data_IF_883303584796
#
_entry.id   IF_883303584796
#
_cell.length_a   1.000
_cell.length_b   1.000
_cell.length_c   1.000
_cell.angle_alpha   90.00
_cell.angle_beta   90.00
_cell.angle_gamma   90.00
#
_symmetry.space_group_name_H-M   'P 1'
#
loop_
_entity.id
_entity.type
_entity.pdbx_description
1 polymer ?
#
# COMPACT_ATOMS: atom_id res chain seq x y z
N UNK A 1 -12.92 -96.80 -3.53
CA UNK A 1 -11.16 -96.46 -3.74
C UNK A 1 -11.20 -95.69 -4.99
N UNK A 2 -10.63 -94.76 -4.02
CA UNK A 2 -10.44 -93.01 -4.53
C UNK A 2 -11.59 -92.32 -4.68
N UNK A 3 -10.64 -91.36 -3.60
CA UNK A 3 -11.55 -90.00 -3.48
C UNK A 3 -11.24 -88.90 -4.50
N UNK A 4 -12.43 -88.03 -4.43
CA UNK A 4 -12.03 -86.57 -5.50
C UNK A 4 -12.27 -85.57 -4.29
N UNK A 5 -11.22 -85.06 -4.01
CA UNK A 5 -11.39 -84.18 -3.30
C UNK A 5 -11.69 -83.01 -4.33
N UNK A 6 -13.04 -81.91 -4.43
CA UNK A 6 -12.78 -80.81 -5.00
C UNK A 6 -12.74 -79.60 -3.92
N UNK A 7 -11.58 -78.93 -4.82
CA UNK A 7 -11.09 -77.80 -4.35
C UNK A 7 -11.88 -76.80 -4.64
N UNK A 8 -12.39 -75.85 -3.82
CA UNK A 8 -13.59 -74.87 -4.09
C UNK A 8 -12.38 -73.44 -4.00
N UNK A 9 -12.66 -72.81 -5.13
CA UNK A 9 -11.49 -71.43 -5.31
C UNK A 9 -12.33 -70.44 -5.06
N UNK A 10 -12.21 -69.47 -4.18
CA UNK A 10 -12.57 -68.17 -3.42
C UNK A 10 -11.88 -67.36 -4.21
N UNK A 11 -12.69 -66.27 -4.97
CA UNK A 11 -12.72 -65.67 -5.77
C UNK A 11 -13.17 -64.50 -4.72
N UNK A 12 -11.66 -63.46 -4.54
CA UNK A 12 -11.83 -62.37 -3.56
C UNK A 12 -11.84 -61.08 -4.71
N UNK A 13 -12.90 -60.83 -4.37
CA UNK A 13 -13.39 -59.70 -5.27
C UNK A 13 -12.61 -58.14 -4.41
N UNK A 14 -11.36 -57.48 -5.19
CA UNK A 14 -10.53 -56.55 -3.90
C UNK A 14 -11.41 -55.15 -4.78
N UNK A 15 -12.91 -54.61 -3.66
CA UNK A 15 -13.04 -53.40 -4.43
C UNK A 15 -11.73 -51.98 -4.16
N UNK A 16 -11.32 -51.92 -5.24
CA UNK A 16 -10.95 -50.74 -5.13
C UNK A 16 -11.30 -49.42 -5.23
N UNK A 17 -11.82 -48.91 -4.27
CA UNK A 17 -11.80 -47.36 -3.20
C UNK A 17 -11.01 -46.07 -4.05
N UNK A 18 -11.80 -45.76 -4.95
CA UNK A 18 -10.76 -44.58 -5.69
C UNK A 18 -11.19 -43.84 -4.55
N UNK A 19 -10.71 -43.50 -3.97
CA UNK A 19 -10.87 -42.28 -3.02
C UNK A 19 -10.14 -40.80 -3.96
N UNK A 20 -11.17 -39.82 -4.71
CA UNK A 20 -11.53 -38.94 -5.24
C UNK A 20 -10.94 -38.02 -4.28
N UNK A 21 -9.46 -37.70 -4.49
CA UNK A 21 -8.82 -36.30 -3.63
C UNK A 21 -9.05 -35.84 -4.30
N UNK A 22 -10.34 -34.95 -4.13
CA UNK A 22 -10.53 -33.61 -4.65
C UNK A 22 -9.52 -32.55 -3.40
N UNK A 23 -8.59 -32.36 -3.79
CA UNK A 23 -7.24 -31.37 -3.81
C UNK A 23 -8.01 -30.12 -3.79
N UNK A 24 -8.55 -29.09 -3.21
CA UNK A 24 -8.88 -28.09 -2.87
C UNK A 24 -7.47 -27.22 -3.29
N UNK A 25 -7.35 -26.37 -4.33
CA UNK A 25 -5.96 -25.52 -4.40
C UNK A 25 -7.28 -24.40 -3.55
N UNK A 26 -6.72 -23.93 -2.11
CA UNK A 26 -7.02 -22.74 -1.86
C UNK A 26 -5.87 -22.24 -2.42
N UNK A 27 -5.88 -21.33 -4.06
CA UNK A 27 -5.29 -20.66 -3.97
C UNK A 27 -5.37 -19.77 -3.21
N UNK A 28 -4.16 -19.46 -2.24
CA UNK A 28 -3.61 -18.06 -1.40
C UNK A 28 -3.32 -17.13 -2.75
N UNK A 29 -3.94 -16.31 -3.17
CA UNK A 29 -3.59 -15.30 -4.59
C UNK A 29 -2.44 -14.50 -2.98
N UNK A 30 -1.23 -14.71 -3.31
CA UNK A 30 -0.43 -14.41 -2.89
C UNK A 30 -0.54 -12.75 -3.45
N UNK A 31 -0.80 -12.00 -2.54
CA UNK A 31 -1.14 -10.60 -2.55
C UNK A 31 0.14 -9.92 -3.33
N UNK A 32 0.15 -9.56 -4.68
CA UNK A 32 1.59 -9.27 -4.87
C UNK A 32 1.94 -7.87 -3.80
N UNK A 33 1.09 -7.33 -3.73
CA UNK A 33 0.93 -5.83 -3.29
C UNK A 33 1.96 -5.54 -2.29
N UNK A 34 2.64 -4.49 -2.56
CA UNK A 34 3.82 -3.71 -1.71
C UNK A 34 3.66 -3.61 -0.40
N UNK A 35 4.36 -4.25 0.53
CA UNK A 35 3.94 -4.15 1.89
C UNK A 35 3.88 -2.71 2.86
N UNK A 36 2.64 -2.01 2.90
CA UNK A 36 2.31 -1.04 3.99
C UNK A 36 3.79 -0.64 4.62
N UNK A 37 3.96 -1.44 5.48
CA UNK A 37 5.01 -1.00 6.31
C UNK A 37 6.37 -2.12 5.87
N UNK A 38 7.82 -1.25 5.69
CA UNK A 38 8.96 -2.59 5.57
C UNK A 38 9.93 -1.57 6.22
N UNK A 39 10.48 -2.43 7.29
CA UNK A 39 11.53 -1.80 8.03
C UNK A 39 12.87 -1.97 7.13
N UNK A 40 13.79 -1.04 7.24
CA UNK A 40 15.40 -1.20 6.17
C UNK A 40 15.71 0.00 7.38
N UNK A 41 17.40 -0.26 7.12
CA UNK A 41 18.32 0.11 7.66
C UNK A 41 19.08 1.35 6.81
N UNK A 42 18.49 1.62 5.86
CA UNK A 42 18.82 2.37 4.89
C UNK A 42 18.57 3.88 4.90
N UNK A 43 18.67 5.29 5.23
CA UNK A 43 18.69 6.46 4.99
C UNK A 43 18.05 6.84 3.89
N UNK A 44 16.74 6.96 3.59
CA UNK A 44 16.03 7.70 2.31
C UNK A 44 16.57 9.10 2.78
N UNK A 45 16.64 10.18 1.44
CA UNK A 45 16.60 11.57 1.84
C UNK A 45 16.05 12.16 0.53
N UNK A 46 15.75 13.19 0.12
CA UNK A 46 15.70 13.91 -0.55
C UNK A 46 16.33 13.90 -1.85
N UNK A 47 17.34 13.98 -1.93
CA UNK A 47 18.21 13.55 -3.17
C UNK A 47 18.11 12.24 -3.80
N UNK A 48 17.50 10.94 -3.86
CA UNK A 48 17.41 10.33 -3.30
C UNK A 48 16.10 10.26 -5.15
N UNK A 49 14.68 11.07 -3.65
CA UNK A 49 13.89 11.23 -5.17
C UNK A 49 14.44 12.21 -5.96
N UNK A 50 14.96 13.17 -5.85
CA UNK A 50 15.27 14.30 -6.66
C UNK A 50 15.55 13.27 -8.02
N UNK A 51 16.80 12.19 -7.73
CA UNK A 51 17.70 11.65 -8.41
C UNK A 51 16.45 10.51 -9.55
N UNK A 52 15.33 10.08 -8.61
CA UNK A 52 14.69 9.65 -9.69
C UNK A 52 13.82 10.65 -11.05
N UNK A 53 13.73 11.90 -10.99
CA UNK A 53 13.16 13.21 -11.47
C UNK A 53 11.91 13.45 -11.01
N UNK A 54 11.82 12.82 -9.33
CA UNK A 54 10.65 13.58 -8.69
C UNK A 54 11.15 14.90 -8.72
N UNK A 55 9.37 15.47 -9.00
CA UNK A 55 9.58 17.16 -9.13
C UNK A 55 8.79 17.70 -7.80
N UNK A 56 9.91 18.32 -6.59
CA UNK A 56 9.07 18.91 -5.85
C UNK A 56 8.95 20.08 -6.29
N UNK A 57 7.27 20.29 -5.56
CA UNK A 57 6.58 21.25 -6.16
C UNK A 57 6.56 22.47 -4.58
N UNK A 58 6.51 21.78 -3.20
CA UNK A 58 6.64 22.04 -2.30
C UNK A 58 7.49 21.52 -1.18
N UNK A 59 8.09 22.28 -0.35
CA UNK A 59 8.57 21.96 0.59
C UNK A 59 7.58 22.47 1.87
N UNK A 60 7.66 21.32 3.01
CA UNK A 60 6.25 22.09 3.82
C UNK A 60 7.06 22.35 5.06
N UNK A 61 6.63 22.90 5.99
CA UNK A 61 6.94 23.28 7.28
C UNK A 61 6.33 22.22 8.20
N UNK A 62 7.70 21.37 8.93
CA UNK A 62 7.71 20.10 9.50
C UNK A 62 7.13 20.67 11.49
N UNK A 63 6.87 21.99 11.67
CA UNK A 63 6.31 22.38 12.89
C UNK A 63 5.08 21.66 13.07
N UNK A 64 4.88 21.28 14.08
CA UNK A 64 3.55 20.62 14.49
C UNK A 64 3.62 19.00 13.56
N UNK A 65 4.37 18.91 13.04
CA UNK A 65 4.91 17.05 12.72
C UNK A 65 5.50 16.14 13.74
N UNK A 66 5.29 16.03 14.56
CA UNK A 66 6.28 15.32 15.70
C UNK A 66 7.65 14.04 15.23
N UNK A 67 8.72 14.60 14.91
CA UNK A 67 9.81 13.69 14.80
C UNK A 67 10.42 14.09 13.41
N UNK A 68 9.83 14.26 12.59
CA UNK A 68 9.77 14.95 11.12
C UNK A 68 10.77 15.35 11.23
N UNK A 69 11.73 15.33 10.31
CA UNK A 69 12.63 15.90 9.86
C UNK A 69 12.85 17.36 8.65
N UNK A 70 11.92 16.57 7.72
CA UNK A 70 11.61 17.56 6.61
C UNK A 70 10.35 16.64 6.37
N UNK A 71 9.64 17.20 5.57
CA UNK A 71 7.99 17.17 4.48
C UNK A 71 8.16 17.55 3.16
N UNK A 72 8.30 17.24 1.87
CA UNK A 72 7.71 17.70 0.59
C UNK A 72 6.54 17.13 -0.10
N UNK A 73 5.88 17.96 -1.01
CA UNK A 73 4.61 17.41 -2.05
C UNK A 73 5.23 17.91 -3.25
N UNK A 74 5.21 17.36 -3.98
CA UNK A 74 5.55 17.25 -5.58
C UNK A 74 4.90 16.07 -6.47
N UNK A 75 5.38 15.90 -7.56
CA UNK A 75 5.11 14.84 -8.85
C UNK A 75 5.83 13.57 -8.85
N UNK A 76 5.40 12.68 -9.35
CA UNK A 76 6.15 11.79 -10.37
C UNK A 76 5.73 11.15 -11.28
N UNK A 77 6.18 10.22 -12.62
CA UNK A 77 5.43 9.46 -13.06
C UNK A 77 5.76 7.97 -13.09
N UNK A 78 5.21 7.14 -11.93
CA UNK A 78 5.19 6.03 -11.95
C UNK A 78 5.20 5.03 -13.45
N UNK A 79 3.99 5.56 -14.15
CA UNK A 79 3.90 4.57 -15.38
C UNK A 79 3.10 5.43 -16.45
N UNK A 80 4.55 5.90 -17.20
CA UNK A 80 4.66 6.24 -18.65
C UNK A 80 4.73 8.00 -18.51
N UNK A 81 3.30 8.35 -18.85
CA UNK A 81 3.27 9.80 -18.84
C UNK A 81 2.48 10.33 -17.73
N UNK A 82 1.51 9.28 -17.16
CA UNK A 82 0.82 10.25 -16.21
C UNK A 82 1.72 10.15 -14.93
N UNK A 83 1.10 11.65 -14.53
CA UNK A 83 1.64 12.32 -13.08
C UNK A 83 1.16 12.39 -12.37
N UNK A 84 1.30 11.54 -11.06
CA UNK A 84 0.39 11.18 -9.74
C UNK A 84 1.60 12.18 -8.68
N UNK A 85 0.83 12.35 -7.76
CA UNK A 85 1.00 13.10 -6.55
C UNK A 85 1.27 12.42 -5.95
N UNK A 86 2.72 13.11 -4.56
CA UNK A 86 3.16 12.38 -4.02
C UNK A 86 3.19 13.51 -2.59
N UNK A 87 3.16 13.12 -1.45
CA UNK A 87 3.62 13.89 -0.05
C UNK A 87 4.29 13.02 0.64
N UNK A 88 5.54 13.42 0.62
CA UNK A 88 7.14 12.02 1.21
C UNK A 88 7.35 13.21 2.85
N UNK A 89 6.99 12.53 3.95
CA UNK A 89 7.64 12.63 5.16
C UNK A 89 8.91 11.68 5.28
N UNK A 90 9.89 12.61 5.86
CA UNK A 90 11.31 11.93 6.34
C UNK A 90 11.81 12.39 7.84
N UNK A 91 11.71 11.19 8.33
CA UNK A 91 12.27 10.85 9.68
C UNK A 91 13.94 10.52 9.90
N UNK A 92 14.10 10.61 11.39
CA UNK A 92 15.74 10.12 11.93
C UNK A 92 15.77 8.58 11.15
N UNK A 93 14.68 7.54 11.60
CA UNK A 93 14.72 6.39 11.78
C UNK A 93 13.40 5.56 11.27
N UNK A 94 13.11 4.70 11.11
CA UNK A 94 12.38 3.96 10.80
C UNK A 94 11.77 3.68 12.07
N UNK A 95 12.07 3.56 13.14
CA UNK A 95 11.04 3.78 14.69
C UNK A 95 10.46 5.43 14.47
N UNK A 96 11.04 6.58 14.27
CA UNK A 96 10.51 7.70 14.58
C UNK A 96 9.49 7.67 12.99
N UNK A 97 9.56 7.10 12.18
CA UNK A 97 8.30 7.32 11.21
C UNK A 97 6.89 6.48 11.81
N UNK A 98 7.45 5.35 12.46
CA UNK A 98 6.45 4.72 12.86
C UNK A 98 5.88 4.89 14.42
N UNK A 99 6.46 5.50 14.88
CA UNK A 99 6.08 6.04 16.44
C UNK A 99 5.54 6.97 16.24
N UNK A 100 5.79 7.95 15.60
CA UNK A 100 5.57 9.28 16.01
C UNK A 100 4.91 9.90 14.39
N UNK A 101 4.76 9.27 13.31
CA UNK A 101 4.73 9.47 12.22
C UNK A 101 3.21 8.75 11.69
N UNK A 102 2.73 7.26 12.20
CA UNK A 102 1.19 6.63 11.35
C UNK A 102 -0.09 7.92 11.42
N UNK A 103 0.37 8.40 13.21
CA UNK A 103 -1.54 8.59 13.30
C UNK A 103 -1.33 10.28 12.65
N UNK A 104 -0.36 11.00 12.18
CA UNK A 104 -0.35 12.41 11.18
C UNK A 104 -0.65 11.95 10.05
N UNK A 105 -0.50 10.22 9.37
CA UNK A 105 -1.05 9.63 7.94
C UNK A 105 -2.20 9.30 7.67
N UNK A 106 -2.45 8.74 8.92
CA UNK A 106 -3.82 7.84 9.00
C UNK A 106 -4.83 9.18 8.78
N UNK A 107 -4.65 10.44 9.96
CA UNK A 107 -5.46 11.48 9.82
C UNK A 107 -6.00 11.66 8.57
N UNK A 108 -4.85 11.95 6.86
CA UNK A 108 -5.44 12.85 6.11
C UNK A 108 -5.34 11.48 5.09
N UNK A 109 -5.49 10.17 5.22
CA UNK A 109 -5.77 9.43 4.44
C UNK A 109 -6.48 7.97 4.72
N UNK A 110 -7.49 7.73 3.11
CA UNK A 110 -8.49 6.94 3.37
C UNK A 110 -10.26 7.40 2.83
N UNK A 111 -10.88 6.99 3.52
CA UNK A 111 -12.54 7.11 3.25
C UNK A 111 -12.59 8.43 4.30
N UNK A 112 -12.02 8.03 5.50
CA UNK A 112 -12.32 9.11 6.68
C UNK A 112 -11.02 9.97 7.15
N UNK A 113 -10.59 10.74 6.05
CA UNK A 113 -9.43 11.47 5.77
C UNK A 113 -9.79 12.94 6.28
N UNK A 114 -9.11 13.55 7.21
CA UNK A 114 -9.62 14.82 7.78
C UNK A 114 -9.03 15.81 6.87
N UNK A 115 -10.09 16.59 6.07
CA UNK A 115 -9.85 17.64 4.88
C UNK A 115 -10.04 19.07 4.63
N UNK A 116 -9.77 19.57 6.33
CA UNK A 116 -9.63 20.43 6.92
C UNK A 116 -8.71 20.83 7.81
N UNK A 117 -8.32 22.49 7.89
CA UNK A 117 -7.14 22.34 8.33
C UNK A 117 -7.74 22.83 10.05
N UNK A 118 -9.09 23.33 10.40
CA UNK A 118 -9.69 23.02 11.50
C UNK A 118 -9.09 21.78 12.01
N UNK A 119 -9.40 20.79 11.82
CA UNK A 119 -10.16 19.36 12.36
C UNK A 119 -8.29 18.44 12.14
N UNK A 120 -7.53 18.90 11.32
CA UNK A 120 -5.89 17.76 11.29
C UNK A 120 -4.79 18.26 12.05
N UNK A 121 -4.33 17.56 12.78
CA UNK A 121 -3.14 18.29 13.59
C UNK A 121 -2.10 18.80 12.91
N UNK A 122 -1.95 18.15 11.88
CA UNK A 122 -0.66 18.89 11.36
C UNK A 122 -1.39 19.69 10.06
N UNK A 123 -1.29 21.01 10.11
CA UNK A 123 -2.17 21.58 8.97
C UNK A 123 -1.66 22.05 7.70
N UNK A 124 0.09 22.17 7.95
CA UNK A 124 0.67 22.24 6.66
C UNK A 124 0.21 21.20 5.96
N UNK A 125 -0.11 21.74 4.29
CA UNK A 125 -0.38 20.72 3.27
C UNK A 125 -1.81 20.14 2.86
N UNK A 126 -2.63 20.66 4.17
CA UNK A 126 -4.01 20.22 3.90
C UNK A 126 -4.92 20.47 2.47
N UNK A 127 -4.56 21.94 1.93
CA UNK A 127 -4.84 21.99 0.30
C UNK A 127 -4.32 21.02 -0.33
N UNK A 128 -3.45 20.85 -0.71
CA UNK A 128 -2.45 19.50 -1.33
C UNK A 128 -3.49 18.45 -1.10
N UNK A 129 -3.78 17.80 0.10
CA UNK A 129 -4.31 16.71 0.35
C UNK A 129 -5.78 16.53 -0.29
N UNK A 130 -6.01 17.24 -0.74
CA UNK A 130 -7.88 17.20 -1.32
C UNK A 130 -7.65 17.23 -2.75
N UNK A 131 -8.84 16.94 -3.53
CA UNK A 131 -9.18 16.82 -4.77
C UNK A 131 -10.58 17.35 -4.82
N UNK A 132 -10.61 17.95 -6.28
CA UNK A 132 -12.16 18.94 -6.26
C UNK A 132 -13.13 17.39 -6.60
N UNK A 133 -13.68 16.82 -6.38
CA UNK A 133 -14.96 15.63 -6.39
C UNK A 133 -15.66 15.90 -7.96
N UNK A 134 -15.54 16.05 -8.92
CA UNK A 134 -16.72 16.02 -9.78
C UNK A 134 -17.95 15.61 -9.83
N UNK A 135 -18.79 16.52 -9.47
CA UNK A 135 -20.35 15.70 -9.53
C UNK A 135 -20.42 15.74 -11.06
N UNK A 136 -21.23 14.42 -11.48
CA UNK A 136 -21.69 14.19 -13.07
C UNK A 136 -22.55 15.91 -12.80
N UNK A 137 -23.33 16.11 -12.64
CA UNK A 137 -24.38 17.11 -12.59
C UNK A 137 -23.87 18.91 -12.30
N UNK A 138 -22.60 18.85 -12.34
CA UNK A 138 -22.11 20.11 -12.50
C UNK A 138 -22.24 21.17 -11.27
N UNK A 139 -22.71 20.22 -9.81
CA UNK A 139 -22.50 21.01 -8.25
C UNK A 139 -21.13 20.77 -7.95
N UNK A 140 -20.77 22.10 -7.31
CA UNK A 140 -19.60 21.63 -6.56
C UNK A 140 -19.66 20.55 -5.66
N UNK A 141 -18.25 20.11 -6.70
CA UNK A 141 -17.89 18.48 -5.91
C UNK A 141 -17.89 18.55 -4.43
N UNK A 142 -17.81 17.36 -3.66
CA UNK A 142 -17.43 17.49 -1.93
C UNK A 142 -15.76 17.33 -2.65
N UNK A 143 -15.28 17.75 -1.46
CA UNK A 143 -14.01 17.26 -1.66
C UNK A 143 -13.97 16.16 -0.88
N UNK A 144 -12.64 15.35 -1.53
CA UNK A 144 -12.38 14.03 -1.84
C UNK A 144 -10.41 14.55 -1.28
N UNK A 145 -10.70 13.07 -0.43
CA UNK A 145 -8.94 12.48 -0.22
C UNK A 145 -8.43 12.08 -1.54
N UNK A 146 -7.41 12.77 -1.45
CA UNK A 146 -5.97 12.68 -2.32
C UNK A 146 -5.26 11.12 -2.30
N UNK A 147 -5.42 11.26 -1.52
CA UNK A 147 -4.25 9.91 -0.43
C UNK A 147 -5.45 8.77 -0.15
N UNK A 148 -5.68 7.79 -0.76
CA UNK A 148 -6.21 6.72 -0.24
C UNK A 148 -5.57 6.25 0.80
N UNK A 149 -4.02 5.59 0.77
CA UNK A 149 -3.50 5.20 2.17
C UNK A 149 -1.61 5.69 1.60
N UNK A 150 -0.75 4.99 2.49
CA UNK A 150 0.17 5.88 2.34
C UNK A 150 1.14 3.85 2.65
N UNK A 151 2.01 4.19 2.53
CA UNK A 151 3.58 3.07 3.02
C UNK A 151 4.38 3.89 3.88
N UNK A 152 5.04 3.13 4.69
CA UNK A 152 6.32 3.33 5.66
C UNK A 152 7.56 2.38 5.06
N UNK A 153 8.32 3.43 4.59
CA UNK A 153 9.54 2.20 3.92
C UNK A 153 10.90 3.15 4.25
N UNK A 154 11.74 2.27 4.88
CA UNK A 154 13.01 2.77 6.09
C UNK A 154 12.64 3.97 6.85
N UNK A 155 12.98 5.10 6.82
CA UNK A 155 13.16 6.17 7.49
C UNK A 155 11.40 7.55 6.98
N UNK A 156 10.85 6.47 5.75
CA UNK A 156 10.22 8.10 5.76
C UNK A 156 8.81 7.38 5.29
N UNK A 157 7.91 8.25 5.24
CA UNK A 157 6.25 7.91 5.15
C UNK A 157 6.03 8.37 3.65
N UNK A 158 5.56 7.60 3.06
CA UNK A 158 5.26 7.94 1.02
C UNK A 158 3.45 8.04 1.40
N UNK A 159 2.43 9.29 0.91
CA UNK A 159 1.29 9.23 0.78
C UNK A 159 1.69 9.23 -0.68
N UNK A 160 0.66 8.23 -1.10
CA UNK A 160 0.25 8.47 -2.85
C UNK A 160 -0.75 8.62 -3.06
N UNK A 161 -1.34 9.42 -3.92
CA UNK A 161 -2.50 9.77 -4.83
C UNK A 161 -3.38 8.21 -4.97
N UNK A 162 -4.31 8.09 -4.78
CA UNK A 162 -4.82 6.98 -5.56
C UNK A 162 -6.45 7.10 -5.13
N UNK A 163 -7.53 6.60 -5.95
CA UNK A 163 -8.67 6.78 -5.46
C UNK A 163 -9.47 5.61 -4.98
N UNK A 164 -8.55 4.45 -4.68
CA UNK A 164 -8.69 3.74 -3.95
C UNK A 164 -7.36 3.07 -3.28
N UNK A 165 -6.96 2.44 -1.95
CA UNK A 165 -6.10 1.70 -1.33
C UNK A 165 -5.41 0.94 -2.18
N UNK A 166 -5.51 0.40 -3.12
CA UNK A 166 -4.67 -0.77 -3.86
C UNK A 166 -4.02 0.17 -4.68
N UNK A 167 -4.65 1.06 -5.68
CA UNK A 167 -3.96 2.10 -6.25
C UNK A 167 -2.73 3.06 -5.40
N UNK A 168 -3.61 3.41 -4.12
CA UNK A 168 -2.31 3.96 -3.83
C UNK A 168 -0.70 3.48 -3.34
N UNK A 169 -1.28 2.03 -2.78
CA UNK A 169 -0.16 1.22 -2.70
C UNK A 169 0.74 0.76 -3.69
N UNK A 170 0.06 0.78 -4.58
CA UNK A 170 0.61 0.41 -6.10
C UNK A 170 1.78 1.53 -6.46
N UNK A 171 1.01 2.53 -6.44
CA UNK A 171 1.43 4.09 -6.73
C UNK A 171 3.13 4.17 -5.69
N UNK A 172 2.69 3.89 -4.35
CA UNK A 172 3.84 4.05 -3.61
C UNK A 172 4.99 3.38 -3.85
N UNK A 173 4.82 1.93 -3.61
CA UNK A 173 5.24 0.67 -4.56
C UNK A 173 6.48 0.74 -5.39
N UNK A 174 5.73 1.58 -6.66
CA UNK A 174 6.72 1.83 -7.78
C UNK A 174 7.62 3.00 -7.39
N UNK A 175 7.61 4.12 -6.98
CA UNK A 175 8.31 5.02 -6.28
C UNK A 175 9.85 4.13 -5.58
N UNK A 176 9.19 3.43 -4.19
CA UNK A 176 10.46 2.78 -3.79
C UNK A 176 11.20 1.78 -4.22
N UNK A 177 10.37 0.74 -5.65
CA UNK A 177 10.95 0.31 -6.09
C UNK A 177 12.15 1.06 -6.90
N UNK A 178 11.73 2.26 -7.29
CA UNK A 178 12.79 3.23 -8.64
C UNK A 178 13.76 3.58 -7.67
N UNK A 179 13.30 3.48 -6.30
CA UNK A 179 15.10 4.41 -5.06
C UNK A 179 16.21 3.06 -4.96
N UNK A 180 15.69 1.84 -5.16
CA UNK A 180 16.46 1.00 -5.40
C UNK A 180 17.21 0.52 -6.65
#
# INVERSE_FOLDING_TARGET
MRNIQTTALAIIAIASLVACNSTTKTGVEQDDQFPRITANLEKITIEDFLSLGFKMAKDYDVGGLTAAESAMYGFWKPFGDESVDYEIRFYASHDDATENGIHFADEVTGENALLSDKDVTWKEGTRDRRTSGFTQNGGGGSLAPKYADYIIYANVIVLCQGRDKNQSIERCGAIIKALK
#
